data_IF_839386576018
#
_entry.id   IF_839386576018
#
_cell.length_a   1.000
_cell.length_b   1.000
_cell.length_c   1.000
_cell.angle_alpha   90.00
_cell.angle_beta   90.00
_cell.angle_gamma   90.00
#
_symmetry.space_group_name_H-M   'P 1'
#
loop_
_entity.id
_entity.type
_entity.pdbx_description
1 polymer ?
#
# COMPACT_ATOMS: atom_id res chain seq x y z
N UNK A 1 1.98 -33.95 20.36
CA UNK A 1 1.97 -32.95 20.66
C UNK A 1 2.69 -32.62 19.25
N UNK A 2 2.27 -31.52 18.32
CA UNK A 2 2.86 -31.29 17.14
C UNK A 2 2.56 -29.38 17.24
N UNK A 3 4.05 -29.29 17.30
CA UNK A 3 3.83 -27.50 17.60
C UNK A 3 3.29 -26.94 16.14
N UNK A 4 2.65 -25.58 16.66
CA UNK A 4 2.13 -25.15 15.19
C UNK A 4 3.04 -24.33 14.38
N UNK A 5 2.61 -24.74 13.32
CA UNK A 5 3.47 -24.15 12.10
C UNK A 5 2.97 -22.63 12.35
N UNK A 6 4.38 -22.16 11.69
CA UNK A 6 4.72 -20.60 11.88
C UNK A 6 3.78 -19.45 11.39
N UNK A 7 3.85 -18.13 11.81
CA UNK A 7 3.02 -16.86 11.19
C UNK A 7 2.62 -16.71 9.41
N UNK A 8 3.30 -17.51 8.65
CA UNK A 8 3.82 -17.73 7.45
C UNK A 8 2.58 -18.33 7.16
N UNK A 9 2.27 -19.43 7.32
CA UNK A 9 0.95 -20.10 6.84
C UNK A 9 -0.11 -19.63 6.64
N UNK A 10 -0.64 -18.36 7.96
CA UNK A 10 -1.63 -18.39 8.38
C UNK A 10 -1.83 -16.81 7.66
N UNK A 11 -0.87 -15.97 6.80
CA UNK A 11 -0.54 -15.19 6.55
C UNK A 11 -1.80 -15.24 4.30
N UNK A 12 -1.03 -16.46 4.33
CA UNK A 12 -1.85 -17.52 2.73
C UNK A 12 -2.80 -17.68 3.10
N UNK A 13 -3.46 -18.30 4.53
CA UNK A 13 -4.99 -18.36 4.76
C UNK A 13 -5.81 -16.75 4.62
N UNK A 14 -5.08 -15.95 4.75
CA UNK A 14 -6.11 -14.60 4.96
C UNK A 14 -6.06 -13.76 3.62
N UNK A 15 -5.01 -14.11 2.41
CA UNK A 15 -5.37 -13.61 1.78
C UNK A 15 -6.00 -14.27 1.04
N UNK A 16 -6.25 -15.75 0.84
CA UNK A 16 -7.25 -16.43 0.18
C UNK A 16 -8.83 -16.09 1.10
N UNK A 17 -9.12 -15.78 1.95
CA UNK A 17 -10.37 -15.31 2.96
C UNK A 17 -10.93 -13.97 2.96
N UNK A 18 -9.80 -12.87 2.44
CA UNK A 18 -10.12 -11.68 1.84
C UNK A 18 -10.72 -12.00 -0.25
N UNK A 19 -9.83 -12.79 -0.09
CA UNK A 19 -10.57 -12.82 -1.88
C UNK A 19 -11.77 -13.17 -1.75
N UNK A 20 -12.49 -14.19 -1.16
CA UNK A 20 -13.73 -14.70 -0.75
C UNK A 20 -14.57 -13.87 -0.64
N UNK A 21 -14.44 -12.95 0.12
CA UNK A 21 -15.66 -11.94 0.80
C UNK A 21 -16.26 -10.43 -0.36
N UNK A 22 -15.08 -10.64 -1.02
CA UNK A 22 -15.56 -9.21 -2.15
C UNK A 22 -16.51 -9.77 -3.39
N UNK A 23 -16.71 -10.70 -3.81
CA UNK A 23 -17.69 -11.70 -4.53
C UNK A 23 -18.84 -11.63 -4.50
N UNK A 24 -19.64 -11.50 -2.72
CA UNK A 24 -20.54 -11.33 -2.55
C UNK A 24 -21.12 -9.67 -2.77
N UNK A 25 -20.69 -8.66 -3.28
CA UNK A 25 -20.90 -7.18 -2.97
C UNK A 25 -21.37 -7.19 -4.38
N UNK A 26 -21.19 -7.70 -5.50
CA UNK A 26 -20.91 -7.14 -7.44
C UNK A 26 -22.35 -7.12 -7.41
N UNK A 27 -23.15 -7.46 -6.65
CA UNK A 27 -25.42 -7.58 -7.41
C UNK A 27 -25.74 -6.43 -7.50
N UNK A 28 -25.21 -4.94 -7.12
CA UNK A 28 -26.51 -4.11 -7.33
C UNK A 28 -26.02 -2.98 -7.98
N UNK A 29 -26.94 -2.59 -9.26
CA UNK A 29 -26.49 -1.99 -10.31
C UNK A 29 -27.48 -1.30 -9.95
N UNK A 30 -27.24 0.21 -10.40
CA UNK A 30 -28.26 1.15 -10.55
C UNK A 30 -27.29 2.37 -11.92
N UNK A 31 -27.99 2.59 -12.72
CA UNK A 31 -27.45 3.58 -13.56
C UNK A 31 -27.15 5.09 -13.48
N UNK A 32 -25.97 5.91 -13.65
CA UNK A 32 -25.55 7.63 -13.74
C UNK A 32 -25.26 7.50 -15.09
N UNK A 33 -26.29 8.38 -15.82
CA UNK A 33 -25.57 9.41 -16.92
C UNK A 33 -24.51 10.37 -16.46
N UNK A 34 -24.57 11.14 -17.98
CA UNK A 34 -23.40 12.59 -18.18
C UNK A 34 -22.02 12.29 -17.77
N UNK A 35 -21.46 13.32 -18.76
CA UNK A 35 -21.07 13.88 -19.75
C UNK A 35 -19.76 14.41 -20.04
N UNK A 36 -19.36 14.78 -21.51
CA UNK A 36 -18.50 14.81 -21.84
C UNK A 36 -18.18 16.31 -21.30
N UNK A 37 -16.76 16.45 -21.25
CA UNK A 37 -15.45 17.79 -21.61
C UNK A 37 -14.34 17.62 -22.00
N UNK A 38 -13.81 18.34 -22.94
CA UNK A 38 -12.67 19.07 -23.67
C UNK A 38 -11.34 18.65 -23.17
N UNK A 39 -10.35 18.39 -24.23
CA UNK A 39 -8.73 18.44 -24.27
C UNK A 39 -8.22 19.48 -24.17
N UNK A 40 -6.87 19.44 -23.51
CA UNK A 40 -5.79 20.27 -23.02
C UNK A 40 -4.62 20.00 -23.79
N UNK A 41 -4.05 20.81 -24.76
CA UNK A 41 -2.56 20.90 -25.21
C UNK A 41 -1.58 20.76 -24.63
N UNK A 42 -0.47 20.00 -25.62
CA UNK A 42 0.76 19.62 -25.29
C UNK A 42 1.58 20.84 -24.89
N UNK A 43 2.47 20.96 -24.15
CA UNK A 43 3.50 21.13 -23.53
C UNK A 43 3.52 21.99 -22.06
N UNK A 44 4.52 21.29 -20.90
CA UNK A 44 4.50 21.39 -19.59
C UNK A 44 5.04 20.36 -18.96
N UNK A 45 6.61 20.44 -18.63
CA UNK A 45 7.55 19.22 -17.81
C UNK A 45 6.48 18.56 -16.87
N UNK A 46 5.81 17.98 -17.14
CA UNK A 46 5.45 16.63 -16.11
C UNK A 46 6.04 16.60 -14.95
N UNK A 47 6.19 17.23 -13.85
CA UNK A 47 6.25 17.02 -12.17
C UNK A 47 4.61 16.74 -12.24
N UNK A 48 4.47 15.05 -11.55
CA UNK A 48 3.09 14.87 -11.52
C UNK A 48 2.58 15.24 -10.04
N UNK A 49 1.52 16.24 -10.05
CA UNK A 49 1.13 16.43 -8.46
C UNK A 49 0.45 14.85 -8.62
N UNK A 50 0.22 15.00 -7.20
CA UNK A 50 -0.04 14.02 -6.23
C UNK A 50 -1.74 14.00 -6.04
N UNK A 51 -2.35 14.77 -7.18
CA UNK A 51 -4.01 14.72 -7.17
C UNK A 51 -4.77 13.39 -7.52
N UNK A 52 -4.38 12.01 -7.74
CA UNK A 52 -4.93 11.31 -8.27
C UNK A 52 -4.62 10.23 -7.18
N UNK A 53 -5.21 10.46 -5.88
CA UNK A 53 -5.01 9.95 -4.23
C UNK A 53 -5.87 8.95 -4.42
N UNK A 54 -6.97 8.27 -5.24
CA UNK A 54 -8.16 7.45 -4.84
C UNK A 54 -7.85 6.03 -4.46
N UNK A 55 -6.65 4.92 -5.02
CA UNK A 55 -7.06 3.93 -5.05
C UNK A 55 -6.67 3.33 -3.64
N UNK A 56 -5.67 4.38 -2.83
CA UNK A 56 -4.61 4.24 -1.74
C UNK A 56 -5.87 4.69 -0.56
N UNK A 57 -6.51 5.51 -0.68
CA UNK A 57 -8.19 6.14 0.52
C UNK A 57 -8.78 5.18 0.06
N UNK A 58 -8.68 4.02 -0.14
CA UNK A 58 -10.39 3.01 0.00
C UNK A 58 -10.19 2.00 1.20
N UNK A 59 -9.32 1.41 1.42
CA UNK A 59 -8.99 0.25 2.84
C UNK A 59 -8.98 1.10 4.04
N UNK A 60 -9.16 1.29 5.08
CA UNK A 60 -8.93 1.49 6.43
C UNK A 60 -6.99 1.66 6.38
N UNK A 61 -6.35 0.24 5.74
CA UNK A 61 -4.80 0.11 6.02
C UNK A 61 -4.61 -0.33 4.44
N UNK A 62 -3.42 0.50 4.07
CA UNK A 62 -3.01 -0.16 2.70
C UNK A 62 -1.54 0.14 3.13
N UNK A 63 -0.93 -0.96 2.60
CA UNK A 63 0.48 -1.19 2.52
C UNK A 63 0.57 -1.44 0.77
N UNK A 64 1.73 -0.91 0.63
CA UNK A 64 2.27 -0.56 -0.61
C UNK A 64 4.08 -0.82 -0.51
N UNK A 65 4.59 -1.07 -2.03
CA UNK A 65 6.27 -0.36 -1.92
C UNK A 65 6.51 0.48 -2.66
N UNK A 66 6.91 1.45 -2.39
CA UNK A 66 8.14 2.55 -3.35
C UNK A 66 8.25 1.90 -4.23
N UNK A 67 8.77 2.92 -5.41
CA UNK A 67 9.44 2.37 -6.54
C UNK A 67 11.49 1.93 -6.06
N UNK A 68 11.51 2.75 -4.90
CA UNK A 68 13.17 2.12 -4.58
C UNK A 68 13.43 1.13 -3.57
N UNK A 69 11.74 0.49 -2.95
CA UNK A 69 11.90 -0.82 -2.38
C UNK A 69 11.59 -0.57 -0.82
N UNK A 70 11.39 0.59 -0.44
CA UNK A 70 10.36 1.03 0.75
C UNK A 70 8.95 0.35 0.95
N UNK A 71 8.83 -0.78 2.27
CA UNK A 71 7.79 -0.61 2.26
C UNK A 71 6.97 0.71 3.01
N UNK A 72 5.85 0.99 2.48
CA UNK A 72 4.81 1.97 3.38
C UNK A 72 3.65 1.68 3.47
N UNK A 73 3.28 1.97 4.73
CA UNK A 73 1.67 1.89 5.41
C UNK A 73 1.26 3.24 5.42
N UNK A 74 -0.10 3.56 4.56
CA UNK A 74 -1.13 4.38 5.33
C UNK A 74 -2.24 3.91 5.76
N UNK A 75 -2.66 4.51 6.97
CA UNK A 75 -3.90 4.65 7.51
C UNK A 75 -4.85 5.53 7.63
N UNK A 76 -6.04 5.21 7.34
CA UNK A 76 -7.08 6.51 6.08
C UNK A 76 -8.18 6.47 7.58
N UNK A 77 -8.58 5.81 8.50
CA UNK A 77 -9.13 5.55 9.62
C UNK A 77 -8.03 5.47 11.03
N UNK A 78 -8.55 6.48 11.84
CA UNK A 78 -7.71 6.39 13.37
C UNK A 78 -7.80 4.41 13.57
N UNK A 79 -6.68 3.97 13.52
CA UNK A 79 -6.46 2.54 14.38
C UNK A 79 -5.76 2.78 15.83
N UNK A 80 -6.57 2.63 16.87
CA UNK A 80 -5.94 2.35 18.19
C UNK A 80 -4.53 2.03 18.13
N UNK A 81 -3.58 2.35 18.60
CA UNK A 81 -2.10 2.41 19.09
C UNK A 81 -1.42 1.71 17.99
N UNK A 82 -2.03 2.06 16.73
CA UNK A 82 -1.27 1.56 15.37
C UNK A 82 -0.18 2.22 14.95
N UNK A 83 0.02 3.79 15.66
CA UNK A 83 1.75 4.26 15.37
C UNK A 83 2.44 3.70 16.06
N UNK A 84 2.27 3.17 17.39
CA UNK A 84 3.15 2.75 18.43
C UNK A 84 3.27 1.11 17.27
N UNK A 85 2.51 0.18 17.11
CA UNK A 85 2.13 -0.56 16.23
C UNK A 85 3.08 -0.52 14.97
N UNK A 86 3.30 0.13 14.25
CA UNK A 86 4.50 0.45 13.13
C UNK A 86 5.48 0.30 13.22
N UNK A 87 5.69 1.46 14.64
CA UNK A 87 6.86 1.86 14.79
C UNK A 87 8.06 0.63 15.81
N UNK A 88 7.43 0.14 16.69
CA UNK A 88 7.95 -1.02 17.68
C UNK A 88 8.11 -2.10 16.21
N UNK A 89 7.34 -2.19 14.95
CA UNK A 89 7.89 -2.99 13.49
C UNK A 89 8.76 -2.39 12.83
N UNK A 90 9.65 -1.35 13.32
CA UNK A 90 10.75 -0.25 12.75
C UNK A 90 10.25 0.22 11.96
N UNK A 91 8.76 1.15 11.12
CA UNK A 91 8.32 1.70 10.46
C UNK A 91 8.79 3.16 11.42
N UNK A 92 9.18 4.23 10.29
CA UNK A 92 9.81 5.49 10.19
C UNK A 92 8.47 6.56 10.15
N UNK A 93 7.74 7.18 10.86
CA UNK A 93 6.46 7.97 10.63
C UNK A 93 7.13 9.07 9.48
N UNK A 94 6.40 9.47 8.21
CA UNK A 94 6.46 10.56 7.29
C UNK A 94 5.49 11.25 7.20
N UNK A 95 5.74 12.34 6.79
CA UNK A 95 4.56 13.64 6.21
C UNK A 95 4.61 13.66 4.96
N UNK A 96 3.81 13.34 3.88
CA UNK A 96 3.58 13.81 2.42
C UNK A 96 2.46 14.03 2.29
N UNK A 97 2.49 15.33 1.26
CA UNK A 97 1.38 15.91 1.20
C UNK A 97 0.35 15.90 1.86
N UNK A 98 0.62 16.16 3.41
CA UNK A 98 -0.33 16.63 4.43
C UNK A 98 -0.52 15.50 4.84
N UNK A 99 -0.65 14.21 4.08
CA UNK A 99 -1.00 12.96 5.00
C UNK A 99 0.21 12.59 5.51
N UNK A 100 -0.01 11.54 7.25
CA UNK A 100 0.88 10.81 7.29
C UNK A 100 1.01 9.21 6.66
N UNK A 101 2.44 8.82 6.66
CA UNK A 101 2.59 7.19 6.30
C UNK A 101 3.76 7.02 6.87
N UNK A 102 3.65 5.34 7.42
CA UNK A 102 4.80 4.57 7.85
C UNK A 102 5.74 4.25 6.79
N UNK A 103 7.15 4.36 7.04
CA UNK A 103 7.82 4.32 6.08
C UNK A 103 9.20 2.54 7.02
N UNK A 104 9.01 1.74 6.16
CA UNK A 104 9.67 0.59 6.46
C UNK A 104 11.36 0.58 5.55
N UNK A 105 12.33 0.97 5.69
CA UNK A 105 13.44 0.93 4.95
C UNK A 105 13.77 -0.36 4.58
N UNK A 106 14.29 -0.22 3.24
CA UNK A 106 14.93 -1.32 2.64
C UNK A 106 15.90 -2.29 3.26
N UNK A 107 15.75 -3.57 3.44
CA UNK A 107 16.34 -4.83 3.97
C UNK A 107 16.27 -6.33 3.22
N UNK A 108 16.56 -7.25 3.49
CA UNK A 108 16.61 -8.40 3.12
C UNK A 108 15.28 -8.91 2.77
N UNK A 109 14.52 -9.38 1.78
CA UNK A 109 12.76 -9.60 1.65
C UNK A 109 12.67 -9.92 2.67
N UNK A 110 13.91 -11.06 3.20
CA UNK A 110 12.93 -12.30 5.18
C UNK A 110 12.86 -10.71 5.85
N UNK A 111 13.91 -9.78 6.19
CA UNK A 111 13.72 -9.03 7.24
C UNK A 111 12.66 -8.42 7.14
N UNK A 112 11.76 -7.71 5.60
CA UNK A 112 10.93 -6.81 5.45
C UNK A 112 9.94 -7.55 5.98
N UNK A 113 9.64 -8.87 5.42
CA UNK A 113 8.32 -9.37 5.70
C UNK A 113 8.37 -9.88 6.66
N UNK A 114 9.14 -10.36 7.62
CA UNK A 114 9.07 -10.42 9.17
C UNK A 114 8.33 -9.14 9.90
N UNK A 115 9.34 -8.25 9.60
CA UNK A 115 8.96 -6.64 10.40
C UNK A 115 7.34 -6.33 9.89
N UNK A 116 7.52 -6.60 8.97
CA UNK A 116 5.67 -5.64 8.03
C UNK A 116 4.86 -6.96 8.55
N UNK A 117 4.97 -8.34 8.62
CA UNK A 117 3.75 -9.40 9.04
C UNK A 117 3.75 -9.37 10.60
N UNK A 118 4.59 -8.56 11.51
CA UNK A 118 4.42 -8.48 12.72
C UNK A 118 3.14 -7.39 12.68
N UNK A 119 3.69 -6.27 12.04
CA UNK A 119 2.78 -5.01 12.21
C UNK A 119 1.34 -5.18 11.75
N UNK A 120 1.56 -5.80 10.79
CA UNK A 120 0.16 -6.51 9.90
C UNK A 120 -0.87 -6.88 10.88
N UNK A 121 -0.31 -8.38 11.12
CA UNK A 121 -0.63 -8.94 12.00
C UNK A 121 -1.52 -8.22 13.13
N UNK A 122 -0.99 -7.23 14.06
CA UNK A 122 -1.45 -6.62 14.86
C UNK A 122 -2.29 -5.79 14.92
N UNK A 123 -2.44 -4.94 13.42
CA UNK A 123 -3.15 -4.03 12.82
C UNK A 123 -4.76 -5.02 12.39
N UNK A 124 -4.66 -6.20 12.11
CA UNK A 124 -5.70 -7.31 12.08
C UNK A 124 -6.24 -7.31 13.29
N UNK A 125 -5.88 -6.90 14.12
CA UNK A 125 -6.75 -7.56 16.01
C UNK A 125 -7.80 -6.10 15.82
N UNK A 126 -7.37 -5.05 14.58
CA UNK A 126 -8.33 -3.96 15.04
C UNK A 126 -9.21 -3.24 14.09
N UNK A 127 -8.92 -4.19 12.40
CA UNK A 127 -9.37 -3.72 11.10
C UNK A 127 -9.05 -5.13 10.50
N UNK A 128 -10.26 -5.47 9.50
CA UNK A 128 -9.80 -5.70 8.29
C UNK A 128 -10.46 -5.91 6.75
N UNK A 129 -10.53 -4.36 6.70
CA UNK A 129 -10.40 -3.21 5.26
C UNK A 129 -9.04 -3.20 5.33
N UNK A 130 -8.40 -3.65 4.79
CA UNK A 130 -6.73 -3.93 4.63
C UNK A 130 -6.46 -4.55 3.34
N UNK A 131 -5.31 -3.63 2.74
CA UNK A 131 -5.41 -4.27 1.37
C UNK A 131 -3.52 -3.97 1.17
N UNK A 132 -2.96 -5.27 0.80
CA UNK A 132 -1.48 -5.22 1.18
C UNK A 132 -1.00 -5.28 -0.84
N UNK A 133 -0.16 -4.69 -1.22
CA UNK A 133 0.22 -5.01 -3.02
C UNK A 133 1.77 -4.19 -2.79
N UNK A 134 2.52 -4.55 -1.44
CA UNK A 134 3.71 -4.77 -0.96
C UNK A 134 4.63 -5.57 -1.57
N UNK A 135 4.90 -5.14 -2.76
CA UNK A 135 6.04 -6.39 -3.76
C UNK A 135 7.41 -6.69 -2.76
N UNK A 136 7.60 -5.66 -1.91
CA UNK A 136 9.11 -5.22 -0.74
C UNK A 136 8.63 -6.90 0.42
N UNK A 137 6.99 -7.45 0.65
CA UNK A 137 6.58 -8.29 1.67
C UNK A 137 6.33 -9.44 0.87
N UNK A 138 6.61 -9.60 -0.54
CA UNK A 138 6.60 -10.68 -0.98
C UNK A 138 8.37 -12.09 -1.25
N UNK A 139 8.19 -12.42 -0.11
CA UNK A 139 9.27 -13.15 -0.07
C UNK A 139 8.91 -15.32 -0.12
N UNK A 140 9.96 -15.28 -1.03
CA UNK A 140 9.62 -17.10 -0.67
C UNK A 140 10.90 -17.19 -0.27
N UNK A 141 11.54 -18.55 0.22
CA UNK A 141 12.81 -19.09 0.03
C UNK A 141 13.53 -19.67 -0.94
N UNK A 142 12.09 -20.15 -1.92
CA UNK A 142 12.41 -20.80 -3.17
C UNK A 142 12.36 -20.57 -4.43
N UNK A 143 11.66 -18.97 -4.45
CA UNK A 143 11.80 -18.23 -5.74
C UNK A 143 12.90 -17.31 -5.76
N UNK A 144 13.48 -17.09 -7.10
CA UNK A 144 15.19 -16.89 -7.34
C UNK A 144 14.69 -15.11 -7.76
N UNK A 145 15.88 -14.43 -7.21
CA UNK A 145 15.99 -13.07 -7.04
C UNK A 145 15.40 -12.36 -8.54
N UNK A 146 14.51 -12.85 -9.64
CA UNK A 146 14.24 -12.37 -10.90
C UNK A 146 13.76 -11.36 -11.09
N UNK A 147 13.31 -10.77 -12.32
CA UNK A 147 12.55 -9.71 -12.53
C UNK A 147 10.94 -10.15 -12.15
N UNK A 148 10.31 -9.38 -12.48
CA UNK A 148 8.44 -9.72 -12.30
C UNK A 148 7.78 -10.74 -13.26
N UNK A 149 6.92 -11.29 -13.39
CA UNK A 149 6.57 -11.95 -14.03
C UNK A 149 5.00 -11.10 -14.67
N UNK A 150 4.54 -10.14 -13.65
CA UNK A 150 3.61 -9.10 -13.70
C UNK A 150 4.23 -7.99 -13.33
N UNK A 151 3.98 -6.67 -14.05
CA UNK A 151 4.57 -5.44 -13.63
C UNK A 151 3.14 -4.89 -13.89
N UNK A 152 2.49 -4.07 -13.00
CA UNK A 152 1.42 -3.02 -13.03
C UNK A 152 1.85 -1.85 -12.63
N UNK A 153 1.59 -1.05 -13.38
CA UNK A 153 1.30 0.42 -13.29
C UNK A 153 0.26 1.27 -12.55
N UNK A 154 0.22 1.56 -11.70
CA UNK A 154 -1.22 2.55 -11.34
C UNK A 154 -1.00 4.04 -11.61
N UNK A 155 -1.71 4.43 -12.42
CA UNK A 155 -1.25 6.14 -12.56
C UNK A 155 -2.97 6.55 -13.18
N UNK A 156 -3.56 7.76 -12.61
CA UNK A 156 -4.48 8.49 -13.32
C UNK A 156 -5.84 8.09 -13.62
N UNK A 157 -6.25 6.56 -12.10
CA UNK A 157 -7.09 5.91 -12.28
C UNK A 157 -7.40 4.73 -13.54
N UNK A 158 -6.09 4.32 -13.52
CA UNK A 158 -5.89 3.12 -14.80
C UNK A 158 -4.80 2.71 -14.28
N UNK A 159 -4.83 1.32 -14.98
CA UNK A 159 -3.90 0.28 -14.32
C UNK A 159 -3.12 0.10 -15.65
N UNK A 160 -2.09 -0.06 -16.27
CA UNK A 160 -1.38 -0.93 -17.24
C UNK A 160 -0.52 -1.87 -16.85
N UNK A 161 -0.38 -3.02 -17.41
CA UNK A 161 0.48 -4.11 -16.80
C UNK A 161 1.28 -5.04 -17.59
N UNK A 162 2.13 -5.58 -17.64
CA UNK A 162 3.10 -5.93 -18.41
C UNK A 162 3.32 -7.53 -17.75
N UNK A 163 2.98 -8.50 -19.11
CA UNK A 163 3.67 -9.64 -18.54
C UNK A 163 4.61 -10.03 -19.54
N UNK A 164 5.39 -11.02 -18.69
CA UNK A 164 6.74 -11.42 -19.15
C UNK A 164 6.94 -12.87 -19.74
N UNK A 165 5.86 -13.77 -19.26
CA UNK A 165 5.10 -15.03 -19.32
C UNK A 165 4.17 -15.32 -19.97
N UNK A 166 3.85 -16.43 -20.61
CA UNK A 166 2.57 -17.04 -21.04
C UNK A 166 1.28 -17.24 -20.09
N UNK A 167 2.23 -18.00 -18.91
CA UNK A 167 1.04 -18.13 -17.24
C UNK A 167 0.72 -16.80 -16.93
N UNK A 168 1.34 -16.14 -16.68
CA UNK A 168 0.97 -14.51 -16.44
C UNK A 168 0.38 -13.61 -17.44
N UNK A 169 0.83 -13.91 -19.07
CA UNK A 169 -1.00 -13.57 -19.47
C UNK A 169 -2.15 -13.79 -19.64
N UNK A 170 -2.16 -15.24 -19.31
CA UNK A 170 -3.34 -16.08 -18.86
C UNK A 170 -4.41 -16.15 -18.11
N UNK A 171 -3.52 -15.56 -17.11
CA UNK A 171 -3.91 -15.20 -15.53
C UNK A 171 -4.27 -13.76 -15.69
N UNK A 172 -4.19 -12.88 -16.31
CA UNK A 172 -4.52 -11.40 -16.69
C UNK A 172 -5.78 -11.64 -17.60
N UNK A 173 -6.05 -12.67 -18.62
CA UNK A 173 -6.87 -12.58 -19.07
C UNK A 173 -8.05 -13.20 -18.22
N UNK A 174 -7.99 -14.04 -17.08
CA UNK A 174 -8.79 -14.64 -16.58
C UNK A 174 -9.74 -13.55 -15.50
N UNK A 175 -8.44 -12.63 -15.36
CA UNK A 175 -9.28 -11.56 -14.40
C UNK A 175 -9.65 -10.60 -14.98
N UNK A 176 -10.35 -10.79 -16.38
CA UNK A 176 -10.62 -9.46 -17.59
C UNK A 176 -9.98 -8.30 -18.02
N UNK A 177 -8.58 -8.81 -17.49
CA UNK A 177 -7.80 -7.03 -18.15
C UNK A 177 -7.57 -7.76 -20.09
N UNK A 178 -7.34 -6.39 -20.40
CA UNK A 178 -7.52 -6.59 -22.16
C UNK A 178 -6.13 -6.48 -22.71
N UNK A 179 -5.69 -7.40 -23.55
CA UNK A 179 -4.53 -6.89 -24.07
C UNK A 179 -4.08 -5.80 -25.03
N UNK A 180 -3.61 -5.33 -24.84
CA UNK A 180 -2.92 -4.07 -25.88
C UNK A 180 -2.65 -4.80 -26.71
N UNK A 181 -2.51 -3.66 -28.57
CA UNK A 181 -1.66 -3.84 -29.59
C UNK A 181 -0.11 -5.15 -29.52
N UNK A 182 0.52 -4.59 -28.28
CA UNK A 182 1.66 -5.11 -28.32
C UNK A 182 1.94 -6.83 -27.64
N UNK A 183 0.64 -7.29 -27.44
CA UNK A 183 0.16 -8.90 -27.19
C UNK A 183 1.32 -8.88 -25.79
N UNK A 184 2.09 -7.58 -25.28
CA UNK A 184 2.74 -8.59 -23.85
C UNK A 184 2.34 -7.19 -22.69
N UNK A 185 1.48 -5.70 -23.00
CA UNK A 185 1.15 -5.09 -22.52
C UNK A 185 -0.58 -5.41 -22.41
N UNK A 186 -1.40 -5.05 -20.94
CA UNK A 186 -2.37 -5.43 -20.72
C UNK A 186 -3.08 -3.73 -20.07
N UNK A 187 -4.81 -3.77 -20.50
CA UNK A 187 -5.21 -2.72 -19.56
C UNK A 187 -6.37 -3.40 -19.11
N UNK A 188 -6.92 -2.83 -17.66
CA UNK A 188 -8.18 -2.67 -17.39
C UNK A 188 -9.06 -2.28 -18.07
N UNK A 189 -10.64 -3.13 -17.87
CA UNK A 189 -11.87 -2.93 -18.63
C UNK A 189 -11.71 -1.76 -18.66
N UNK A 190 -12.26 -0.51 -19.14
CA UNK A 190 -12.94 0.54 -19.09
C UNK A 190 -13.92 1.03 -18.57
N UNK A 191 -14.21 2.00 -17.84
CA UNK A 191 -15.08 2.47 -16.42
C UNK A 191 -15.62 1.77 -15.41
N UNK A 192 -14.12 1.49 -15.46
CA UNK A 192 -14.30 0.29 -13.46
C UNK A 192 -14.36 1.63 -12.86
N UNK A 193 -14.61 1.98 -11.57
CA UNK A 193 -14.62 2.58 -10.64
C UNK A 193 -13.21 2.50 -9.82
N UNK A 194 -12.87 3.34 -8.80
CA UNK A 194 -11.81 2.81 -7.95
C UNK A 194 -11.84 1.93 -7.32
N UNK A 195 -12.70 1.21 -6.51
CA UNK A 195 -12.64 0.12 -5.88
C UNK A 195 -12.65 -0.97 -6.87
N UNK A 196 -13.67 -0.56 -7.56
CA UNK A 196 -13.17 -2.20 -9.01
C UNK A 196 -12.04 -2.26 -9.39
N UNK A 197 -11.44 -1.39 -9.68
CA UNK A 197 -10.18 -1.44 -10.08
C UNK A 197 -9.18 -1.99 -9.31
N UNK A 198 -9.22 -1.20 -7.80
CA UNK A 198 -8.50 -1.89 -6.86
C UNK A 198 -8.75 -3.35 -6.47
N UNK A 199 -9.63 -3.84 -6.36
CA UNK A 199 -10.38 -5.61 -5.84
C UNK A 199 -9.81 -6.39 -7.34
N UNK A 200 -10.08 -5.36 -8.43
CA UNK A 200 -9.08 -6.07 -9.81
C UNK A 200 -7.77 -6.71 -9.99
N UNK A 201 -6.70 -5.48 -9.28
CA UNK A 201 -5.40 -5.60 -9.13
C UNK A 201 -5.03 -6.68 -7.75
N UNK A 202 -5.83 -6.46 -6.92
CA UNK A 202 -5.71 -7.31 -5.48
C UNK A 202 -5.69 -8.93 -5.97
N UNK A 203 -6.55 -9.00 -6.89
CA UNK A 203 -7.24 -10.35 -7.17
C UNK A 203 -6.09 -10.80 -8.30
N UNK A 204 -5.46 -10.22 -8.68
CA UNK A 204 -4.80 -10.58 -9.83
C UNK A 204 -3.49 -11.25 -9.19
N UNK A 205 -2.94 -10.14 -8.27
CA UNK A 205 -1.85 -10.18 -7.55
C UNK A 205 -1.88 -11.47 -6.38
N UNK A 206 -3.15 -11.54 -6.01
CA UNK A 206 -2.99 -12.82 -5.15
C UNK A 206 -3.17 -14.19 -5.99
N UNK A 207 -3.63 -14.02 -7.04
CA UNK A 207 -3.40 -15.12 -7.95
C UNK A 207 -2.38 -15.36 -8.45
N UNK A 208 -1.63 -14.68 -8.81
CA UNK A 208 -0.01 -15.03 -9.23
C UNK A 208 0.24 -15.02 -7.96
N UNK A 209 0.68 -14.72 -6.86
CA UNK A 209 1.08 -15.41 -5.48
C UNK A 209 1.10 -16.45 -5.21
N UNK A 210 -0.59 -16.95 -5.58
CA UNK A 210 -0.21 -18.62 -5.26
C UNK A 210 -0.19 -19.44 -6.36
N UNK A 211 0.21 -18.92 -7.17
CA UNK A 211 1.30 -19.73 -8.41
C UNK A 211 2.54 -19.37 -8.30
N UNK A 212 2.78 -18.97 -7.51
CA UNK A 212 4.32 -18.75 -7.77
C UNK A 212 4.64 -17.59 -9.04
N UNK A 213 4.07 -16.75 -9.49
CA UNK A 213 4.05 -15.66 -10.21
C UNK A 213 4.49 -14.89 -9.29
N UNK A 214 5.81 -13.83 -9.88
CA UNK A 214 6.34 -12.69 -9.23
C UNK A 214 5.38 -11.37 -9.61
N UNK A 215 5.10 -10.48 -8.85
CA UNK A 215 3.85 -9.41 -8.95
C UNK A 215 4.60 -8.51 -8.48
N UNK A 216 5.31 -7.19 -9.48
CA UNK A 216 5.33 -5.58 -8.68
C UNK A 216 3.95 -4.77 -8.80
N UNK A 217 3.49 -4.33 -8.22
CA UNK A 217 2.53 -3.21 -8.21
C UNK A 217 3.57 -1.75 -8.08
N UNK A 218 3.79 -1.05 -9.15
CA UNK A 218 3.94 0.23 -8.98
C UNK A 218 3.03 0.88 -8.81
N UNK A 219 2.63 2.09 -7.68
CA UNK A 219 1.75 2.90 -7.46
C UNK A 219 1.81 4.42 -7.86
N UNK A 220 3.61 4.98 -8.26
CA UNK A 220 4.08 6.05 -8.73
C UNK A 220 4.14 6.75 -7.21
N UNK A 221 4.36 6.02 -6.11
CA UNK A 221 5.12 6.29 -4.75
C UNK A 221 6.94 6.85 -4.66
N UNK A 222 7.04 7.97 -4.99
CA UNK A 222 8.59 8.12 -5.56
C UNK A 222 9.43 8.44 -4.13
N UNK A 223 10.63 8.20 -3.94
CA UNK A 223 11.78 7.80 -3.17
C UNK A 223 11.56 8.89 -1.76
N UNK A 224 11.48 8.32 -0.83
CA UNK A 224 11.59 9.24 0.69
C UNK A 224 12.37 10.41 0.51
N UNK A 225 14.08 10.31 -0.22
CA UNK A 225 15.03 11.28 -0.43
C UNK A 225 14.15 12.46 -0.90
N UNK A 226 12.69 12.47 -2.45
CA UNK A 226 11.78 12.79 -2.15
C UNK A 226 10.60 13.24 -1.31
N UNK A 227 10.60 12.82 -0.38
CA UNK A 227 9.72 13.01 0.53
C UNK A 227 10.47 13.81 2.06
N UNK A 228 10.36 15.16 2.46
CA UNK A 228 10.85 15.75 2.69
C UNK A 228 10.34 15.37 4.38
N UNK A 229 11.72 15.10 5.50
CA UNK A 229 11.04 14.75 6.82
C UNK A 229 10.07 15.84 7.53
N UNK A 230 9.05 15.34 7.80
CA UNK A 230 8.34 16.13 8.84
C UNK A 230 8.74 17.16 9.60
N UNK A 231 9.18 18.35 8.80
CA UNK A 231 9.27 19.72 10.26
C UNK A 231 8.34 19.85 10.80
N UNK A 232 8.44 18.32 12.13
CA UNK A 232 7.70 18.68 13.19
C UNK A 232 8.03 19.97 14.30
N UNK A 233 7.13 21.10 14.35
CA UNK A 233 7.71 22.08 15.01
C UNK A 233 7.82 21.59 16.28
N UNK A 234 9.03 22.10 16.46
CA UNK A 234 9.51 21.07 18.13
C UNK A 234 8.35 22.67 18.72
N UNK A 235 7.88 22.17 19.49
CA UNK A 235 7.29 22.94 20.84
C UNK A 235 7.83 23.39 21.32
N UNK A 236 8.08 24.70 21.38
CA UNK A 236 9.14 25.14 22.55
C UNK A 236 8.28 25.12 23.92
N UNK A 237 9.49 24.53 24.30
CA UNK A 237 9.36 24.50 25.97
C UNK A 237 8.34 25.46 26.00
N UNK A 238 7.76 25.23 27.22
CA UNK A 238 6.65 25.96 27.60
C UNK A 238 7.48 26.73 28.49
N UNK A 239 8.08 28.06 28.52
CA UNK A 239 8.45 28.88 29.58
C UNK A 239 7.72 28.66 31.27
N UNK A 240 7.89 27.81 31.82
CA UNK A 240 7.58 27.72 33.01
C UNK A 240 7.29 28.86 33.75
N UNK A 241 6.75 29.65 34.62
CA UNK A 241 6.61 30.78 35.68
C UNK A 241 8.19 30.30 36.27
N UNK A 242 9.02 30.90 36.52
CA UNK A 242 10.41 30.89 37.06
C UNK A 242 9.84 31.41 38.72
N UNK A 243 10.32 30.06 39.37
CA UNK A 243 10.11 30.23 40.46
C UNK A 243 10.96 31.19 41.91
N UNK A 244 10.88 32.40 41.76
CA UNK A 244 11.33 33.15 42.28
C UNK A 244 11.63 32.58 43.94
N UNK A 245 12.76 32.37 44.40
CA UNK A 245 13.14 31.73 46.06
C UNK A 245 12.97 33.16 46.81
N UNK A 246 11.75 33.62 47.93
CA UNK A 246 12.04 34.64 48.50
C UNK A 246 11.94 33.63 50.16
N UNK A 247 13.14 33.89 50.71
CA UNK A 247 14.38 33.64 52.05
C UNK A 247 13.14 32.83 53.45
N UNK A 248 13.75 32.52 54.24
CA UNK A 248 13.61 32.01 55.48
C UNK A 248 13.06 33.08 56.33
N UNK A 249 12.03 33.92 56.67
CA UNK A 249 11.84 34.33 58.11
C UNK A 249 11.71 33.92 59.20
N UNK A 250 12.64 33.71 60.19
CA UNK A 250 12.44 33.01 61.14
C UNK A 250 12.05 34.13 62.43
N UNK A 251 10.72 33.40 62.82
CA UNK A 251 10.62 33.80 64.26
C UNK A 251 10.10 34.96 65.38
N UNK A 252 8.84 35.33 65.92
CA UNK A 252 9.25 35.39 67.22
C UNK A 252 7.46 35.07 67.98
#
# INVERSE_FOLDING_TARGET
MNEPTGPAEHLLLLAGYLTRHNDALTRLHVPVRCRERTAIPPGLHFRIPWTTVSLLDIPDVFIGSTDDGHTFVILNRPIRDAARLLTDAGFLPREHHGRRLYLLPPGTAQDVHERAGVAMYALLAHTHDLVDLSWTTRWSPDQPAGGPDLHFQVRDGTVAVTASTTAARLLLEQHGFVPTADGASYRTRDGLDERQLLSAVTAAEAHAYTHGLSARVHLGIPTPADIPASTRRRSAPATGPRTTPSAPRRTR
#
